data_IF_099712984143
#
_entry.id   IF_099712984143
#
_cell.length_a   1.000
_cell.length_b   1.000
_cell.length_c   1.000
_cell.angle_alpha   90.00
_cell.angle_beta   90.00
_cell.angle_gamma   90.00
#
_symmetry.space_group_name_H-M   'P 1'
#
loop_
_entity.id
_entity.type
_entity.pdbx_description
1 polymer ?
#
# COMPACT_ATOMS: atom_id res chain seq x y z
N UNK A 1 11.89 -4.40 -2.63
CA UNK A 1 13.09 -3.60 -2.90
C UNK A 1 12.10 -2.58 -3.56
N UNK A 2 12.80 -1.30 -3.51
CA UNK A 2 12.51 0.07 -3.73
C UNK A 2 12.07 0.01 -4.92
N UNK A 3 12.91 -0.81 -5.71
CA UNK A 3 12.70 -0.23 -7.48
C UNK A 3 11.18 -0.81 -7.70
N UNK A 4 10.56 -1.59 -6.65
CA UNK A 4 9.02 -2.06 -7.16
C UNK A 4 7.72 -0.86 -6.87
N UNK A 5 8.13 0.19 -5.69
CA UNK A 5 7.71 0.79 -5.12
C UNK A 5 7.43 2.07 -6.33
N UNK A 6 5.84 2.36 -5.98
CA UNK A 6 5.85 3.73 -7.13
C UNK A 6 5.23 4.98 -6.50
N UNK A 7 4.11 5.10 -6.18
CA UNK A 7 3.36 6.35 -5.51
C UNK A 7 2.59 6.02 -4.25
N UNK A 8 3.30 6.91 -3.13
CA UNK A 8 2.64 6.50 -1.49
C UNK A 8 1.17 7.43 -1.69
N UNK A 9 0.23 7.05 -0.71
CA UNK A 9 -0.84 7.68 -0.63
C UNK A 9 -1.06 7.52 0.81
N UNK A 10 -1.62 8.65 1.80
CA UNK A 10 -1.98 8.09 2.78
C UNK A 10 -3.89 7.96 3.27
N UNK A 11 -4.24 6.82 3.89
CA UNK A 11 -5.14 6.35 3.96
C UNK A 11 -5.98 7.10 5.05
N UNK A 12 -7.06 7.64 5.19
CA UNK A 12 -7.54 7.61 6.10
C UNK A 12 -8.88 6.79 6.17
N UNK A 13 -9.71 6.80 7.19
CA UNK A 13 -10.84 6.13 7.51
C UNK A 13 -12.40 7.25 6.23
N UNK A 14 -13.31 6.86 6.03
CA UNK A 14 -14.19 7.62 5.38
C UNK A 14 -15.71 7.74 6.49
N UNK A 15 -15.40 8.07 6.83
CA UNK A 15 -16.96 8.43 7.83
C UNK A 15 -16.79 8.04 9.24
N UNK A 16 -17.73 7.97 10.61
CA UNK A 16 -17.66 7.61 11.90
C UNK A 16 -17.85 6.20 11.64
N UNK A 17 -18.25 5.50 10.87
CA UNK A 17 -18.64 3.62 11.17
C UNK A 17 -17.22 3.32 10.45
N UNK A 18 -16.45 3.87 9.53
CA UNK A 18 -15.14 3.15 9.21
C UNK A 18 -14.12 3.48 10.33
N UNK A 19 -14.76 4.62 10.99
CA UNK A 19 -13.18 4.54 12.36
C UNK A 19 -12.34 3.09 13.10
N UNK A 20 -13.61 2.79 13.52
CA UNK A 20 -13.65 1.59 14.57
C UNK A 20 -12.75 0.71 13.98
N UNK A 21 -13.17 -0.22 12.30
CA UNK A 21 -13.01 -0.98 11.59
C UNK A 21 -11.25 -0.46 11.25
N UNK A 22 -11.19 0.54 10.52
CA UNK A 22 -9.25 1.07 10.08
C UNK A 22 -8.38 1.04 11.37
N UNK A 23 -9.23 1.66 12.63
CA UNK A 23 -8.51 1.39 13.87
C UNK A 23 -7.74 -0.16 14.45
N UNK A 24 -8.70 -0.82 14.15
CA UNK A 24 -8.82 -2.65 14.53
C UNK A 24 -7.92 -2.93 13.41
N UNK A 25 -7.52 -2.72 12.23
CA UNK A 25 -6.79 -3.22 10.95
C UNK A 25 -5.27 -2.34 11.32
N UNK A 26 -5.29 -1.18 11.41
CA UNK A 26 -4.07 -0.54 11.91
C UNK A 26 -3.22 -1.29 12.73
N UNK A 27 -4.23 -1.32 13.81
CA UNK A 27 -3.72 -1.87 15.17
C UNK A 27 -3.03 -3.44 15.02
N UNK A 28 -3.94 -4.39 14.30
CA UNK A 28 -3.40 -5.49 14.24
C UNK A 28 -2.45 -5.87 12.89
N UNK A 29 -2.05 -4.59 12.02
CA UNK A 29 -0.93 -4.82 10.84
C UNK A 29 0.61 -4.34 11.98
N UNK A 30 0.02 -3.02 13.11
CA UNK A 30 1.08 -3.19 13.89
C UNK A 30 2.17 -3.97 14.55
N UNK A 31 0.91 -4.56 15.45
CA UNK A 31 1.65 -6.38 16.15
C UNK A 31 1.61 -7.32 15.13
N UNK A 32 1.60 -7.44 14.23
CA UNK A 32 1.97 -8.55 13.43
C UNK A 32 3.24 -8.27 12.94
N UNK A 33 3.53 -6.90 12.39
CA UNK A 33 4.38 -6.18 11.55
C UNK A 33 4.49 -6.89 9.87
N UNK A 34 3.12 -6.85 9.26
CA UNK A 34 2.77 -7.01 8.19
C UNK A 34 2.20 -5.87 7.47
N UNK A 35 2.57 -6.28 6.05
CA UNK A 35 1.69 -5.02 4.95
C UNK A 35 0.47 -5.84 4.55
N UNK A 36 -0.74 -5.27 4.20
CA UNK A 36 -1.68 -5.56 3.52
C UNK A 36 -1.46 -5.85 2.41
N UNK A 37 -1.70 -6.77 1.46
CA UNK A 37 -1.86 -6.64 -0.58
C UNK A 37 -2.97 -6.43 -0.86
N UNK A 38 -3.31 -5.84 -1.80
CA UNK A 38 -4.50 -5.57 -2.33
C UNK A 38 -4.85 -4.56 -3.90
N UNK A 39 -5.90 -4.84 -4.47
CA UNK A 39 -6.07 -4.32 -5.47
C UNK A 39 -6.81 -3.17 -5.40
N UNK A 40 -6.42 -1.96 -6.12
CA UNK A 40 -7.28 -0.79 -5.78
C UNK A 40 -7.00 -0.02 -7.24
N UNK A 41 -8.13 0.50 -8.37
CA UNK A 41 -8.56 1.20 -9.37
C UNK A 41 -8.47 3.16 -8.34
N UNK A 42 -7.43 3.08 -9.53
CA UNK A 42 -7.23 4.77 -9.22
C UNK A 42 -7.14 5.09 -10.18
N UNK A 43 -7.89 6.34 -10.81
CA UNK A 43 -8.08 7.53 -12.25
C UNK A 43 -8.23 5.67 -12.92
N UNK A 44 -9.18 5.30 -13.07
CA UNK A 44 -9.55 3.80 -14.63
C UNK A 44 -8.61 3.05 -14.53
N UNK A 45 -7.31 3.11 -14.00
CA UNK A 45 -6.33 2.27 -13.42
C UNK A 45 -6.63 1.12 -12.52
N UNK A 46 -6.65 -0.10 -12.43
CA UNK A 46 -6.48 -1.21 -11.32
C UNK A 46 -4.60 -0.87 -11.49
N UNK A 47 -4.34 -1.27 -10.06
CA UNK A 47 -3.18 -1.20 -9.77
C UNK A 47 -2.92 -2.42 -8.11
N UNK A 48 -1.81 -3.15 -8.70
CA UNK A 48 -1.56 -3.95 -7.02
C UNK A 48 -0.97 -3.10 -5.83
N UNK A 49 -1.12 -3.04 -4.84
CA UNK A 49 -0.85 -1.77 -3.67
C UNK A 49 -0.49 -2.21 -2.48
N UNK A 50 0.20 -1.84 -2.10
CA UNK A 50 1.07 -2.15 -0.35
C UNK A 50 -0.21 -1.17 0.88
N UNK A 51 -0.18 -1.89 1.84
CA UNK A 51 -1.26 -1.39 3.13
C UNK A 51 -0.72 -1.29 4.06
N UNK A 52 0.00 -0.43 4.83
CA UNK A 52 0.01 -0.81 6.27
C UNK A 52 0.84 0.45 7.01
N UNK A 53 0.30 -0.12 8.15
CA UNK A 53 0.19 1.29 9.37
C UNK A 53 0.85 2.18 9.51
N UNK A 54 0.34 3.48 8.94
CA UNK A 54 1.68 4.84 9.67
C UNK A 54 0.90 5.88 10.95
N UNK A 55 1.59 6.16 11.78
CA UNK A 55 0.95 7.18 12.59
C UNK A 55 -0.40 6.88 13.41
N UNK A 56 -1.28 8.13 12.90
CA UNK A 56 -2.33 7.68 13.76
C UNK A 56 -3.69 7.12 12.09
N UNK A 57 -3.03 7.04 11.19
CA UNK A 57 -3.09 6.63 9.58
C UNK A 57 -2.52 5.22 9.46
N UNK A 58 -2.86 5.09 8.22
CA UNK A 58 -2.54 4.30 7.15
C UNK A 58 -1.77 4.94 5.64
N UNK A 59 -1.05 4.21 5.32
CA UNK A 59 -0.55 4.54 3.61
C UNK A 59 -0.94 3.58 2.97
N UNK A 60 -1.16 4.01 1.52
CA UNK A 60 -0.90 3.22 0.54
C UNK A 60 0.33 3.34 -0.32
N UNK A 61 0.79 2.28 -0.76
CA UNK A 61 1.62 2.33 -1.81
C UNK A 61 1.51 1.22 -3.23
N UNK A 62 1.56 2.00 -4.70
CA UNK A 62 0.73 1.54 -5.64
C UNK A 62 2.44 0.68 -5.99
N UNK A 63 2.45 -0.49 -6.57
CA UNK A 63 3.45 -1.19 -7.22
C UNK A 63 3.87 -1.32 -8.42
N UNK A 64 4.66 -1.08 -8.88
CA UNK A 64 5.04 -1.74 -10.49
C UNK A 64 5.09 -2.73 -10.72
N UNK A 65 4.40 -3.11 -11.94
CA UNK A 65 4.61 -4.43 -12.44
C UNK A 65 5.72 -5.23 -12.65
N UNK A 66 6.05 -5.94 -12.56
CA UNK A 66 7.22 -6.91 -12.99
C UNK A 66 7.99 -6.58 -14.28
N UNK A 67 7.31 -6.30 -14.81
CA UNK A 67 7.83 -6.00 -16.31
C UNK A 67 8.11 -4.81 -16.61
N UNK A 68 7.54 -4.10 -15.71
CA UNK A 68 7.94 -2.12 -15.54
C UNK A 68 9.64 -2.14 -15.29
N UNK A 69 9.68 -3.26 -14.48
CA UNK A 69 10.96 -2.91 -13.42
C UNK A 69 12.46 -3.92 -14.72
N UNK A 70 13.13 -3.25 -14.81
CA UNK A 70 14.36 -3.67 -15.78
C UNK A 70 15.25 -4.23 -14.48
N UNK A 71 15.94 -5.47 -15.30
CA UNK A 71 16.95 -6.46 -14.75
C UNK A 71 18.39 -5.33 -14.47
N UNK A 72 19.27 -5.95 -13.29
CA UNK A 72 20.20 -4.95 -13.29
C UNK A 72 21.34 -5.60 -14.20
N UNK A 73 21.09 -6.69 -14.87
CA UNK A 73 22.16 -7.48 -15.63
C UNK A 73 22.08 -7.00 -17.17
N UNK A 74 21.58 -5.88 -17.04
CA UNK A 74 20.96 -5.23 -18.82
C UNK A 74 22.35 -3.90 -18.70
N UNK A 75 22.10 -3.94 -17.48
CA UNK A 75 22.99 -2.01 -17.09
C UNK A 75 24.66 -2.62 -16.49
N UNK A 76 24.46 -3.29 -15.60
CA UNK A 76 25.92 -3.82 -14.57
C UNK A 76 26.35 -5.19 -14.98
#
# INVERSE_FOLDING_TARGET
DVIYQDSPYYLAPDGAMAEETFAVLREAMRRSGKLAIARLVLSSRERVVTIGPRENGMFVCTLRNPNEVRGPAEYF
#
